data_IF_555705913676
#
_entry.id   IF_555705913676
#
_cell.length_a   1.000
_cell.length_b   1.000
_cell.length_c   1.000
_cell.angle_alpha   90.00
_cell.angle_beta   90.00
_cell.angle_gamma   90.00
#
_symmetry.space_group_name_H-M   'P 1'
#
loop_
_entity.id
_entity.type
_entity.pdbx_description
1 polymer ?
#
# COMPACT_ATOMS: atom_id res chain seq x y z
N UNK A 1 -7.74 14.78 -3.86
CA UNK A 1 -7.58 13.78 -2.92
C UNK A 1 -7.31 12.18 -3.80
N UNK A 2 -6.24 11.06 -3.58
CA UNK A 2 -6.27 9.96 -4.43
C UNK A 2 -7.49 9.36 -3.74
N UNK A 3 -8.14 8.04 -3.81
CA UNK A 3 -8.99 7.44 -3.05
C UNK A 3 -9.09 6.97 -2.40
N UNK A 4 -8.18 6.52 -1.78
CA UNK A 4 -7.19 5.24 -0.60
C UNK A 4 -6.84 6.92 0.31
N UNK A 5 -6.71 7.91 -0.26
CA UNK A 5 -6.30 9.11 1.34
C UNK A 5 -7.44 9.36 1.55
N UNK A 6 -8.49 9.54 0.64
CA UNK A 6 -9.97 10.20 1.02
C UNK A 6 -10.69 9.29 2.13
N UNK A 7 -10.59 7.85 1.43
CA UNK A 7 -11.03 7.14 2.50
C UNK A 7 -10.86 6.93 3.76
N UNK A 8 -9.24 6.90 3.68
CA UNK A 8 -8.55 7.30 5.26
C UNK A 8 -8.83 8.20 6.17
N UNK A 9 -9.18 9.21 5.77
CA UNK A 9 -9.61 10.58 6.10
C UNK A 9 -10.80 10.28 6.71
N UNK A 10 -12.17 9.89 5.79
CA UNK A 10 -13.35 9.40 5.92
C UNK A 10 -13.35 7.82 7.28
N UNK A 11 -12.43 7.33 7.11
CA UNK A 11 -12.52 6.45 7.95
C UNK A 11 -13.24 6.31 9.49
N UNK A 12 -13.49 5.43 9.71
CA UNK A 12 -14.51 5.63 10.82
C UNK A 12 -13.35 5.33 12.30
N UNK A 13 -12.28 4.51 11.58
CA UNK A 13 -11.22 4.88 12.50
C UNK A 13 -9.91 5.50 12.82
N UNK A 14 -10.76 7.17 11.88
CA UNK A 14 -9.54 8.32 11.65
C UNK A 14 -9.09 8.83 12.79
N UNK A 15 -10.02 8.91 13.94
CA UNK A 15 -9.42 9.28 15.31
C UNK A 15 -8.96 8.20 16.72
N UNK A 16 -8.73 6.80 16.15
CA UNK A 16 -7.79 6.08 16.54
C UNK A 16 -6.84 6.22 16.40
N UNK A 17 -5.76 5.88 17.51
CA UNK A 17 -4.55 5.84 17.18
C UNK A 17 -3.54 5.09 16.07
N UNK A 18 -2.93 6.05 15.23
CA UNK A 18 -1.90 5.26 14.12
C UNK A 18 -0.99 3.72 14.73
N UNK A 19 -0.79 3.80 15.71
CA UNK A 19 -0.56 2.84 16.19
C UNK A 19 -0.64 1.63 16.46
N UNK A 20 -2.05 1.67 16.87
CA UNK A 20 -3.06 0.68 16.96
C UNK A 20 -3.66 -0.03 15.65
N UNK A 21 -3.84 0.88 14.91
CA UNK A 21 -3.91 0.33 13.80
C UNK A 21 -2.63 -0.17 12.78
N UNK A 22 -1.73 0.71 12.72
CA UNK A 22 -0.34 -0.38 12.34
C UNK A 22 0.09 -1.72 13.15
N UNK A 23 -0.50 -2.06 14.16
CA UNK A 23 0.07 -3.18 15.14
C UNK A 23 -0.92 -3.86 14.14
N UNK A 24 -2.19 -3.83 13.98
CA UNK A 24 -3.26 -4.85 13.57
C UNK A 24 -2.85 -5.21 12.33
N UNK A 25 -2.88 -3.94 11.25
CA UNK A 25 -2.44 -4.38 9.52
C UNK A 25 -1.29 -4.76 9.15
N UNK A 26 -0.12 -4.20 9.91
CA UNK A 26 0.85 -4.51 9.60
C UNK A 26 0.76 -6.24 10.45
N UNK A 27 0.99 -6.30 11.36
CA UNK A 27 0.77 -7.51 12.02
C UNK A 27 0.32 -9.00 11.35
N UNK A 28 -1.48 -8.18 10.47
CA UNK A 28 -1.90 -9.60 9.65
C UNK A 28 -0.98 -9.41 8.64
N UNK A 29 -0.26 -8.71 8.19
CA UNK A 29 1.08 -9.07 7.02
C UNK A 29 1.68 -9.73 7.39
N UNK A 30 2.70 -9.50 8.60
CA UNK A 30 3.48 -10.29 8.71
C UNK A 30 3.09 -11.90 8.98
N UNK A 31 2.08 -11.91 9.56
CA UNK A 31 1.20 -13.17 9.46
C UNK A 31 1.07 -13.81 8.29
N UNK A 32 0.71 -13.24 7.32
CA UNK A 32 0.35 -13.99 6.26
C UNK A 32 1.60 -14.32 5.70
N UNK A 33 3.16 -13.43 6.13
CA UNK A 33 4.36 -13.68 5.76
C UNK A 33 4.42 -15.21 6.12
N UNK A 34 4.52 -14.72 7.44
CA UNK A 34 5.49 -15.89 8.09
C UNK A 34 4.66 -17.75 8.36
N UNK A 35 3.26 -17.43 8.11
CA UNK A 35 2.65 -18.73 8.73
C UNK A 35 2.72 -19.84 6.52
N UNK A 36 2.20 -21.09 7.02
CA UNK A 36 2.24 -21.69 5.95
C UNK A 36 1.07 -21.32 5.13
N UNK A 37 1.02 -20.92 3.33
CA UNK A 37 0.16 -20.27 2.45
C UNK A 37 -0.93 -21.43 3.29
N UNK A 38 -1.50 -22.51 3.17
CA UNK A 38 -2.30 -23.64 3.60
C UNK A 38 -2.24 -23.86 4.73
N UNK A 39 -3.19 -23.88 5.75
CA UNK A 39 -4.30 -23.19 6.03
C UNK A 39 -4.17 -21.30 5.94
N UNK A 40 -2.78 -20.95 6.83
CA UNK A 40 -3.05 -19.66 7.19
C UNK A 40 -3.73 -18.39 6.48
N UNK A 41 -3.10 -18.47 5.20
CA UNK A 41 -3.37 -17.40 4.14
C UNK A 41 -4.63 -16.91 4.17
N UNK A 42 -5.77 -17.90 3.58
CA UNK A 42 -6.85 -18.02 4.09
C UNK A 42 -7.45 -17.04 5.10
N UNK A 43 -7.28 -17.62 6.35
CA UNK A 43 -7.62 -16.98 7.99
C UNK A 43 -7.04 -15.85 7.88
N UNK A 44 -5.46 -15.71 7.58
CA UNK A 44 -5.63 -13.94 7.73
C UNK A 44 -6.11 -13.17 6.93
N UNK A 45 -6.81 -13.88 5.34
CA UNK A 45 -7.80 -13.26 4.60
C UNK A 45 -8.87 -12.93 5.24
N UNK A 46 -9.44 -13.97 5.72
CA UNK A 46 -10.59 -13.90 6.16
C UNK A 46 -10.99 -12.84 7.71
N UNK A 47 -9.95 -13.11 8.51
CA UNK A 47 -9.34 -12.25 9.45
C UNK A 47 -9.76 -10.40 8.99
N UNK A 48 -8.66 -10.36 8.27
CA UNK A 48 -8.82 -9.07 7.29
C UNK A 48 -10.32 -8.61 6.94
N UNK A 49 -10.91 -9.19 5.97
CA UNK A 49 -12.03 -9.21 5.17
C UNK A 49 -13.04 -8.73 6.46
N UNK A 50 -13.28 -9.72 7.39
CA UNK A 50 -14.13 -9.26 8.60
C UNK A 50 -13.63 -8.14 9.48
N UNK A 51 -12.42 -7.50 9.57
CA UNK A 51 -12.33 -6.49 9.86
C UNK A 51 -12.83 -5.17 8.90
N UNK A 52 -12.18 -5.48 7.75
CA UNK A 52 -12.29 -4.17 6.64
C UNK A 52 -13.90 -3.74 6.56
N UNK A 53 -14.61 -5.16 6.49
CA UNK A 53 -15.97 -4.81 6.13
C UNK A 53 -16.56 -4.75 7.41
N UNK A 54 -16.21 -5.36 8.52
CA UNK A 54 -17.19 -5.07 9.84
C UNK A 54 -16.87 -3.66 10.62
N UNK A 55 -16.04 -3.89 11.80
CA UNK A 55 -15.50 -2.63 12.15
C UNK A 55 -15.07 -1.25 11.54
N UNK A 56 -14.49 -1.29 10.66
CA UNK A 56 -13.42 -0.45 9.86
C UNK A 56 -14.54 0.30 8.81
N UNK A 57 -16.05 -0.86 8.27
CA UNK A 57 -16.80 -0.49 7.51
C UNK A 57 -16.32 0.14 6.37
N UNK A 58 -15.28 -0.46 5.04
CA UNK A 58 -14.30 0.60 4.38
C UNK A 58 -15.46 -0.20 2.98
N UNK A 59 -15.36 0.50 2.22
CA UNK A 59 -16.82 0.34 1.09
C UNK A 59 -16.41 -0.88 0.24
N UNK A 60 -16.81 -2.03 -0.03
CA UNK A 60 -16.01 -3.09 -0.68
C UNK A 60 -16.09 -2.71 -2.02
N UNK A 61 -16.68 -1.68 -3.07
CA UNK A 61 -16.05 -1.26 -4.28
C UNK A 61 -14.75 -0.42 -4.24
N UNK A 62 -14.21 0.27 -3.13
CA UNK A 62 -13.39 0.97 -2.85
C UNK A 62 -12.19 -0.44 -3.03
N UNK A 63 -12.44 -1.10 -2.18
CA UNK A 63 -11.37 -1.88 -1.62
C UNK A 63 -10.90 -2.64 -2.81
N UNK A 64 -12.11 -3.19 -3.42
CA UNK A 64 -11.82 -3.89 -4.64
C UNK A 64 -11.25 -3.63 -5.73
N UNK A 65 -11.02 -2.19 -5.81
CA UNK A 65 -10.55 -1.02 -7.15
C UNK A 65 -9.12 -0.96 -6.70
N UNK A 66 -8.99 -0.90 -5.07
CA UNK A 66 -7.37 -0.75 -4.81
C UNK A 66 -6.85 -2.42 -5.25
N UNK A 67 -7.60 -2.97 -4.78
CA UNK A 67 -6.92 -4.56 -4.05
C UNK A 67 -6.77 -5.47 -5.84
N UNK A 68 -7.61 -4.93 -6.84
CA UNK A 68 -7.03 -5.87 -8.04
C UNK A 68 -5.98 -5.36 -9.10
N UNK A 69 -5.20 -4.21 -8.45
CA UNK A 69 -3.77 -4.01 -9.22
C UNK A 69 -2.93 -4.91 -8.60
N UNK A 70 -2.65 -5.12 -7.55
CA UNK A 70 -1.81 -6.24 -6.46
C UNK A 70 -2.28 -7.24 -7.41
N UNK A 71 -3.25 -7.92 -7.08
CA UNK A 71 -3.80 -9.04 -7.81
C UNK A 71 -3.53 -9.48 -8.75
N UNK A 72 -3.66 -8.46 -9.56
CA UNK A 72 -3.25 -8.80 -11.19
C UNK A 72 -1.62 -8.60 -11.51
N UNK A 73 -1.06 -7.88 -10.80
CA UNK A 73 0.29 -8.32 -10.93
C UNK A 73 1.10 -9.37 -10.09
N UNK A 74 0.42 -10.33 -9.31
CA UNK A 74 0.40 -11.48 -8.25
C UNK A 74 0.04 -12.48 -9.33
N UNK A 75 -1.15 -12.18 -10.08
CA UNK A 75 -1.21 -13.54 -10.97
C UNK A 75 -0.07 -13.50 -12.35
N UNK A 76 0.17 -12.76 -12.32
CA UNK A 76 1.21 -12.13 -13.98
C UNK A 76 2.63 -13.21 -13.14
N UNK A 77 3.17 -12.93 -11.75
CA UNK A 77 4.04 -13.13 -11.20
C UNK A 77 3.76 -14.73 -10.98
N UNK A 78 2.44 -15.47 -10.82
CA UNK A 78 2.53 -16.81 -10.36
C UNK A 78 2.37 -17.61 -11.94
N UNK A 79 2.15 -17.24 -12.61
CA UNK A 79 2.33 -17.83 -14.32
C UNK A 79 3.64 -18.37 -14.42
N UNK A 80 4.56 -17.59 -14.12
CA UNK A 80 6.24 -18.64 -14.02
C UNK A 80 6.00 -19.87 -13.35
N UNK A 81 5.64 -20.25 -12.40
CA UNK A 81 5.68 -21.06 -11.20
C UNK A 81 4.49 -22.56 -11.90
N UNK A 82 3.96 -22.11 -12.94
CA UNK A 82 3.41 -22.98 -13.93
C UNK A 82 4.40 -24.27 -14.63
N UNK A 83 5.26 -23.66 -14.87
CA UNK A 83 6.54 -24.00 -15.67
C UNK A 83 7.77 -23.96 -15.36
N UNK A 84 8.56 -25.81 -15.33
CA UNK A 84 9.51 -25.61 -15.17
C UNK A 84 10.81 -26.11 -16.32
N UNK A 85 11.58 -25.53 -15.97
CA UNK A 85 12.56 -25.24 -17.07
C UNK A 85 13.74 -26.67 -16.43
N UNK A 86 13.92 -27.88 -17.67
CA UNK A 86 15.52 -28.05 -17.51
C UNK A 86 14.94 -29.06 -16.70
N UNK A 87 13.61 -30.28 -16.75
CA UNK A 87 13.00 -31.24 -16.84
C UNK A 87 13.97 -32.66 -17.02
N UNK A 88 13.65 -33.79 -15.92
CA UNK A 88 14.35 -34.99 -16.17
C UNK A 88 13.91 -35.89 -17.23
N UNK A 89 14.49 -35.27 -18.58
CA UNK A 89 14.01 -36.05 -20.30
C UNK A 89 15.97 -35.34 -20.56
N UNK A 90 16.98 -35.12 -19.85
CA UNK A 90 18.09 -34.68 -20.32
C UNK A 90 19.14 -35.09 -20.89
N UNK A 91 18.17 -36.72 -21.48
CA UNK A 91 19.53 -37.82 -21.54
C UNK A 91 18.60 -38.12 -23.07
N UNK A 92 18.68 -37.64 -24.21
CA UNK A 92 18.50 -38.12 -25.08
C UNK A 92 17.55 -37.39 -26.05
N UNK A 93 16.92 -36.65 -25.98
CA UNK A 93 15.40 -36.73 -27.00
C UNK A 93 14.75 -35.20 -26.96
N UNK A 94 14.76 -34.05 -27.98
CA UNK A 94 14.33 -33.57 -28.11
C UNK A 94 13.32 -32.99 -27.51
N UNK A 95 12.76 -32.93 -26.18
CA UNK A 95 11.23 -32.36 -26.03
C UNK A 95 11.59 -31.56 -25.02
N UNK A 96 11.61 -30.42 -25.12
CA UNK A 96 11.36 -29.09 -24.43
C UNK A 96 12.13 -28.54 -23.51
N UNK A 97 12.60 -27.40 -23.83
CA UNK A 97 12.98 -26.41 -22.83
C UNK A 97 12.41 -26.06 -21.80
N UNK A 98 11.36 -25.89 -21.97
CA UNK A 98 9.73 -25.72 -20.66
C UNK A 98 8.86 -26.56 -21.31
N UNK A 99 8.80 -27.48 -19.42
CA UNK A 99 7.66 -28.38 -19.17
C UNK A 99 6.63 -27.97 -18.33
N UNK A 100 5.37 -28.76 -18.01
CA UNK A 100 4.46 -27.75 -17.18
C UNK A 100 5.07 -28.83 -15.68
N UNK A 101 4.87 -28.05 -14.77
CA UNK A 101 5.51 -28.80 -13.44
C UNK A 101 3.89 -28.99 -12.94
N UNK A 102 4.71 -30.55 -12.51
CA UNK A 102 3.27 -31.23 -11.44
C UNK A 102 3.00 -30.62 -10.28
N UNK A 103 4.26 -29.89 -9.70
CA UNK A 103 4.14 -28.74 -8.29
C UNK A 103 3.17 -27.74 -8.68
N UNK A 104 3.67 -27.13 -9.71
CA UNK A 104 3.66 -25.56 -10.36
C UNK A 104 1.98 -25.06 -10.29
N UNK A 105 0.93 -25.94 -10.33
CA UNK A 105 -0.61 -25.11 -9.84
C UNK A 105 -0.62 -25.14 -8.29
N UNK A 106 0.15 -25.83 -7.01
CA UNK A 106 0.15 -25.52 -6.15
C UNK A 106 1.16 -24.67 -5.36
N UNK A 107 2.34 -24.32 -6.03
CA UNK A 107 2.76 -23.22 -5.78
C UNK A 107 2.30 -21.87 -6.38
N UNK A 108 1.85 -21.99 -7.40
CA UNK A 108 0.90 -20.96 -7.96
C UNK A 108 -0.03 -20.20 -6.46
N UNK A 109 -0.90 -21.42 -7.07
CA UNK A 109 -1.96 -21.28 -5.71
C UNK A 109 -1.27 -20.51 -4.22
N UNK A 110 -0.49 -21.48 -3.64
CA UNK A 110 0.17 -20.69 -2.27
C UNK A 110 0.66 -19.57 -2.39
N UNK A 111 1.65 -19.28 -3.50
CA UNK A 111 1.84 -17.68 -3.52
C UNK A 111 0.61 -16.79 -4.27
N UNK A 112 -0.34 -16.92 -4.63
CA UNK A 112 -1.41 -16.18 -4.63
C UNK A 112 -1.63 -15.95 -3.30
N UNK A 113 -2.39 -16.90 -2.72
CA UNK A 113 -3.59 -17.09 -1.54
C UNK A 113 -2.31 -15.85 -0.31
N UNK A 114 -1.02 -16.53 -0.26
CA UNK A 114 0.13 -15.64 0.88
C UNK A 114 -0.14 -14.00 0.49
N UNK A 115 0.27 -13.53 -1.01
CA UNK A 115 0.39 -12.36 -1.47
C UNK A 115 -0.99 -11.55 -1.71
N UNK A 116 -2.09 -12.48 -1.73
CA UNK A 116 -3.53 -11.68 -1.79
C UNK A 116 -3.59 -11.10 0.19
N UNK A 117 -3.78 -12.36 1.00
CA UNK A 117 -3.54 -11.95 2.66
C UNK A 117 -2.71 -10.75 3.01
N UNK A 118 -1.62 -11.02 2.73
CA UNK A 118 -0.64 -9.82 3.04
C UNK A 118 -0.70 -8.37 2.40
N UNK A 119 -1.28 -8.01 1.35
CA UNK A 119 -1.94 -7.23 0.68
C UNK A 119 -3.19 -6.67 1.47
N UNK A 120 -3.79 -7.07 1.43
CA UNK A 120 -5.26 -6.86 2.77
C UNK A 120 -5.20 -6.32 3.94
N UNK A 121 -3.96 -6.86 4.53
CA UNK A 121 -3.76 -6.60 5.91
C UNK A 121 -2.98 -5.14 5.64
N UNK A 122 -2.25 -5.03 4.93
CA UNK A 122 -1.53 -3.42 4.19
C UNK A 122 -2.29 -2.66 3.59
N UNK A 123 -3.66 -2.76 3.21
CA UNK A 123 -4.94 -2.32 2.13
C UNK A 123 -5.65 -1.75 3.67
N UNK A 124 -5.94 -2.69 5.10
CA UNK A 124 -6.47 -2.19 5.67
C UNK A 124 -5.75 -1.41 6.75
N UNK A 125 -4.12 -1.41 6.44
CA UNK A 125 -3.65 0.24 7.17
C UNK A 125 -3.87 1.01 6.39
N UNK A 126 -3.64 1.18 5.46
CA UNK A 126 -4.03 2.27 4.02
C UNK A 126 -5.71 3.01 4.06
N UNK A 127 -6.27 2.19 4.15
CA UNK A 127 -7.66 2.50 4.07
C UNK A 127 -7.93 3.05 5.43
N UNK A 128 -7.64 2.85 6.85
CA UNK A 128 -7.90 3.26 7.87
C UNK A 128 -6.73 4.48 8.61
N UNK A 129 -5.32 4.46 8.37
CA UNK A 129 -5.07 5.38 8.64
C UNK A 129 -3.85 6.27 7.57
N UNK A 130 -4.47 7.76 7.72
CA UNK A 130 -3.79 8.72 6.81
C UNK A 130 -2.40 9.14 6.89
N UNK A 131 -1.40 9.25 6.16
CA UNK A 131 -0.01 9.57 6.23
C UNK A 131 0.18 11.02 7.07
N UNK A 132 -0.40 11.87 6.81
CA UNK A 132 -0.69 12.82 7.71
C UNK A 132 -0.75 12.79 9.20
N UNK A 133 -1.48 11.73 9.74
CA UNK A 133 -1.13 11.06 10.98
C UNK A 133 0.14 10.23 11.27
N UNK A 134 0.77 9.63 10.29
CA UNK A 134 1.72 8.49 10.45
C UNK A 134 3.01 9.85 10.68
N UNK A 135 3.25 9.93 9.81
CA UNK A 135 4.53 10.63 9.83
C UNK A 135 4.99 11.40 10.73
N UNK A 136 4.21 12.74 11.54
CA UNK A 136 4.44 13.43 12.14
C UNK A 136 4.81 12.63 13.68
N UNK A 137 4.23 11.66 13.91
CA UNK A 137 4.57 10.53 15.15
C UNK A 137 5.54 9.51 14.80
N UNK A 138 6.59 9.85 13.75
CA UNK A 138 7.23 9.19 13.48
C UNK A 138 9.06 10.05 14.28
N UNK A 139 8.84 10.66 14.53
CA UNK A 139 9.24 11.73 15.41
C UNK A 139 9.94 11.12 16.90
N UNK A 140 8.58 10.58 17.05
CA UNK A 140 8.79 9.49 18.31
C UNK A 140 9.54 8.61 18.50
N UNK A 141 9.57 8.06 17.28
CA UNK A 141 10.19 6.30 17.15
C UNK A 141 11.53 6.43 16.61
N UNK A 142 12.37 7.69 16.97
CA UNK A 142 13.84 8.18 16.66
C UNK A 142 13.97 8.43 15.25
N UNK A 143 12.74 8.94 14.18
CA UNK A 143 13.05 9.89 12.88
C UNK A 143 13.45 11.34 12.91
N UNK A 144 14.94 11.34 12.50
CA UNK A 144 15.15 12.70 12.41
C UNK A 144 13.76 13.84 12.23
N UNK A 145 13.37 14.68 13.01
CA UNK A 145 12.69 15.71 12.94
C UNK A 145 12.56 16.60 11.09
N UNK A 146 13.56 17.11 10.29
CA UNK A 146 14.02 17.08 9.40
C UNK A 146 13.37 16.05 8.37
N UNK A 147 13.59 14.60 8.08
CA UNK A 147 12.91 13.96 7.66
C UNK A 147 11.42 13.85 7.57
N UNK A 148 11.25 13.87 8.61
CA UNK A 148 9.27 14.27 9.08
C UNK A 148 9.19 15.78 8.17
N UNK A 149 9.68 16.40 8.78
CA UNK A 149 9.36 17.35 7.71
C UNK A 149 9.56 17.35 6.15
N UNK A 150 10.35 17.22 5.66
CA UNK A 150 10.64 16.61 4.16
C UNK A 150 9.71 16.26 3.81
N UNK A 151 8.81 14.80 4.28
CA UNK A 151 7.98 13.70 4.33
C UNK A 151 6.67 14.18 4.09
N UNK A 152 6.38 15.48 5.29
CA UNK A 152 5.09 16.18 4.79
C UNK A 152 5.18 17.30 4.19
N UNK A 153 5.85 17.63 3.92
CA UNK A 153 5.92 18.83 2.91
C UNK A 153 5.96 17.91 1.14
N UNK A 154 6.57 16.89 1.10
CA UNK A 154 6.39 16.18 0.50
C UNK A 154 5.03 16.12 -0.34
N UNK A 155 4.59 15.15 0.79
CA UNK A 155 2.91 14.66 0.59
C UNK A 155 1.84 15.43 0.52
N UNK A 156 2.31 17.13 1.31
CA UNK A 156 1.55 18.23 0.35
C UNK A 156 1.65 18.68 -0.42
N UNK A 157 3.02 18.79 -1.32
CA UNK A 157 3.21 19.42 -2.63
C UNK A 157 2.59 18.15 -3.75
N UNK A 158 2.53 16.64 -3.46
CA UNK A 158 2.30 16.19 -4.75
C UNK A 158 0.78 16.05 -4.54
N UNK A 159 -0.31 16.58 -3.69
CA UNK A 159 -1.26 16.50 -3.91
C UNK A 159 -1.86 18.22 -4.78
N UNK A 160 -0.73 19.06 -4.99
CA UNK A 160 -0.99 20.13 -4.95
C UNK A 160 -0.32 20.27 -6.83
N UNK A 161 0.41 19.45 -7.21
CA UNK A 161 0.94 19.16 -7.95
C UNK A 161 0.48 17.90 -9.08
N UNK A 162 -0.17 17.19 -8.24
CA UNK A 162 -1.56 16.10 -8.95
C UNK A 162 -2.73 17.75 -9.68
N UNK A 163 -2.97 18.51 -8.91
CA UNK A 163 -3.86 19.27 -9.24
C UNK A 163 -3.79 20.00 -10.24
N UNK A 164 -2.05 20.33 -10.23
CA UNK A 164 -1.58 21.21 -11.54
C UNK A 164 -1.50 20.40 -12.65
N UNK A 165 -1.39 19.06 -12.62
CA UNK A 165 -0.68 18.10 -13.47
C UNK A 165 -2.17 17.76 -14.73
N UNK A 166 -3.33 17.97 -13.91
CA UNK A 166 -4.86 17.65 -14.22
C UNK A 166 -5.33 18.81 -14.91
N UNK A 167 -4.80 20.03 -14.67
CA UNK A 167 -4.89 20.68 -15.35
C UNK A 167 -4.11 20.99 -16.58
N UNK A 168 -3.17 20.84 -16.30
CA UNK A 168 -1.43 20.90 -17.60
C UNK A 168 -2.56 19.73 -18.66
N UNK A 169 -3.01 18.50 -18.24
CA UNK A 169 -3.37 17.69 -18.66
C UNK A 169 -4.56 18.14 -19.96
N UNK A 170 -5.72 18.58 -19.13
CA UNK A 170 -6.72 19.49 -19.86
C UNK A 170 -6.73 20.37 -20.88
N UNK A 171 -5.28 20.86 -20.53
CA UNK A 171 -5.01 22.30 -21.68
C UNK A 171 -4.23 21.28 -22.63
N UNK A 172 -3.34 20.29 -22.75
CA UNK A 172 -3.00 19.79 -23.70
C UNK A 172 -3.85 18.65 -24.59
N UNK A 173 -4.65 17.91 -23.76
CA UNK A 173 -6.13 17.63 -24.36
C UNK A 173 -6.77 18.67 -25.55
N UNK A 174 -6.75 19.91 -25.01
CA UNK A 174 -7.88 20.71 -25.80
C UNK A 174 -7.11 21.22 -27.07
N UNK A 175 -5.79 20.95 -26.77
CA UNK A 175 -4.48 21.20 -28.12
C UNK A 175 -4.10 20.34 -28.69
N UNK A 176 -5.06 19.27 -28.83
CA UNK A 176 -4.82 18.41 -29.30
C UNK A 176 -3.34 17.03 -29.37
N UNK A 177 -2.80 17.40 -27.96
CA UNK A 177 -1.62 17.00 -27.60
C UNK A 177 -1.73 15.58 -27.20
N UNK A 178 -2.76 14.47 -27.64
CA UNK A 178 -2.57 13.10 -27.20
C UNK A 178 -3.22 12.71 -28.49
N UNK A 179 -3.57 13.26 -29.64
CA UNK A 179 -4.17 12.41 -31.02
C UNK A 179 -3.10 11.85 -31.57
N UNK A 180 -1.66 11.85 -31.64
CA UNK A 180 -0.54 10.97 -32.39
C UNK A 180 0.62 10.38 -30.91
N UNK A 181 0.90 9.34 -31.17
CA UNK A 181 2.69 8.89 -30.19
C UNK A 181 3.31 9.77 -29.80
N UNK A 182 3.72 10.53 -31.03
CA UNK A 182 4.31 11.77 -31.04
C UNK A 182 4.24 12.89 -30.42
N UNK A 183 2.58 12.97 -30.46
CA UNK A 183 2.07 14.41 -30.01
C UNK A 183 2.06 13.91 -28.27
N UNK A 184 1.61 12.57 -27.90
CA UNK A 184 1.91 12.16 -26.39
C UNK A 184 3.32 12.16 -25.68
N UNK A 185 4.38 12.14 -26.24
CA UNK A 185 5.29 11.99 -25.57
C UNK A 185 5.98 13.45 -25.55
N UNK A 186 5.58 14.14 -26.25
CA UNK A 186 5.78 15.83 -26.45
C UNK A 186 5.29 16.40 -25.54
N UNK A 187 3.56 15.86 -25.12
CA UNK A 187 3.13 16.24 -24.34
C UNK A 187 3.84 16.00 -23.00
N UNK A 188 3.74 14.53 -22.73
CA UNK A 188 4.41 14.24 -21.43
C UNK A 188 5.95 14.98 -21.03
N UNK A 189 6.90 15.14 -22.00
CA UNK A 189 7.85 16.14 -21.57
C UNK A 189 7.71 17.34 -21.39
N UNK A 190 6.56 18.17 -21.77
CA UNK A 190 5.80 19.22 -21.71
C UNK A 190 5.32 19.58 -20.49
N UNK A 191 4.73 18.53 -20.10
CA UNK A 191 4.08 18.65 -18.56
C UNK A 191 4.78 17.80 -17.47
N UNK A 192 5.72 16.99 -17.73
CA UNK A 192 6.86 17.04 -16.68
C UNK A 192 7.83 18.23 -15.98
N UNK A 193 8.44 19.15 -17.41
CA UNK A 193 8.74 20.16 -17.40
C UNK A 193 8.10 21.72 -16.88
N UNK A 194 6.46 21.61 -16.80
CA UNK A 194 5.97 22.38 -16.25
C UNK A 194 6.00 22.08 -14.85
N UNK A 195 5.54 20.65 -14.25
CA UNK A 195 5.18 20.69 -12.97
C UNK A 195 6.70 20.72 -12.52
N UNK A 196 7.96 20.66 -13.43
CA UNK A 196 9.07 20.97 -12.31
C UNK A 196 9.19 22.16 -11.50
N UNK A 197 8.93 23.06 -12.98
CA UNK A 197 9.26 24.62 -12.39
C UNK A 197 7.95 25.12 -11.49
N UNK A 198 7.06 24.45 -11.85
CA UNK A 198 5.81 25.21 -10.63
C UNK A 198 6.35 23.94 -9.34
N UNK A 199 6.66 23.28 -9.23
CA UNK A 199 7.51 22.34 -8.01
C UNK A 199 8.40 23.59 -6.81
N UNK A 200 9.48 24.19 -7.91
CA UNK A 200 10.38 24.90 -7.55
C UNK A 200 9.80 26.10 -6.73
N UNK A 201 8.85 26.98 -7.92
CA UNK A 201 8.51 28.17 -7.53
C UNK A 201 7.42 27.80 -6.43
N UNK A 202 6.45 26.69 -6.24
CA UNK A 202 5.75 26.56 -5.03
C UNK A 202 7.03 26.35 -4.10
N UNK A 203 7.77 25.51 -3.94
CA UNK A 203 8.91 25.54 -2.74
C UNK A 203 9.50 26.86 -2.50
N UNK A 204 9.77 27.83 -3.36
CA UNK A 204 10.49 29.08 -3.29
C UNK A 204 9.30 30.21 -2.11
N UNK A 205 8.17 29.56 -2.66
CA UNK A 205 6.81 30.60 -2.50
C UNK A 205 6.90 30.34 -1.23
N UNK A 206 6.56 28.93 -0.37
CA UNK A 206 6.25 27.95 0.84
C UNK A 206 7.39 28.92 1.91
N UNK A 207 8.65 28.86 1.23
CA UNK A 207 9.79 29.27 2.02
C UNK A 207 9.61 30.55 2.28
N UNK A 208 9.35 31.75 1.77
CA UNK A 208 9.17 32.67 2.01
C UNK A 208 8.11 33.58 2.34
N UNK A 209 7.02 32.45 2.33
CA UNK A 209 5.93 32.86 3.50
C UNK A 209 5.86 31.88 4.66
N UNK A 210 6.92 30.86 4.75
CA UNK A 210 7.12 30.56 6.50
C UNK A 210 8.39 31.52 7.00
N UNK A 211 9.04 32.15 6.29
CA UNK A 211 10.25 32.77 6.70
C UNK A 211 9.24 34.08 7.60
N UNK A 212 8.09 34.54 6.64
CA UNK A 212 6.86 35.34 7.48
C UNK A 212 6.52 35.53 8.75
N UNK A 213 6.53 33.59 9.25
CA UNK A 213 5.91 33.61 9.84
C UNK A 213 7.41 32.95 11.20
N UNK A 214 8.42 33.21 10.94
CA UNK A 214 9.13 32.65 12.27
C UNK A 214 9.60 31.48 12.14
N UNK A 215 9.87 31.04 10.54
CA UNK A 215 10.11 30.07 10.43
C UNK A 215 11.93 29.63 10.54
N UNK A 216 12.23 29.09 11.76
CA UNK A 216 13.94 28.77 12.11
C UNK A 216 14.86 27.51 11.44
N UNK A 217 14.09 26.86 10.82
CA UNK A 217 14.72 25.79 9.83
C UNK A 217 13.62 24.13 10.55
N UNK A 218 12.67 24.58 11.26
CA UNK A 218 11.79 23.52 12.05
C UNK A 218 10.53 23.52 11.86
N UNK A 219 9.63 22.49 10.64
CA UNK A 219 8.42 22.56 11.22
C UNK A 219 7.25 22.00 12.72
N UNK A 220 7.23 23.03 13.21
CA UNK A 220 6.89 23.18 14.62
C UNK A 220 5.24 23.18 14.39
N UNK A 221 4.87 21.37 14.53
CA UNK A 221 3.20 20.97 13.82
C UNK A 221 2.57 20.65 14.95
N UNK A 222 1.46 21.29 15.41
CA UNK A 222 0.76 20.74 16.71
C UNK A 222 0.07 19.59 15.69
N UNK A 223 0.34 17.99 16.54
CA UNK A 223 -0.51 16.55 16.29
C UNK A 223 -1.29 16.91 17.42
N UNK A 224 -2.88 16.36 17.47
CA UNK A 224 -3.92 15.57 17.86
C UNK A 224 -3.40 14.81 18.89
N UNK A 225 -3.37 14.79 20.41
CA UNK A 225 -3.11 13.86 20.91
C UNK A 225 -4.76 12.71 20.81
N UNK A 226 -3.87 11.70 20.69
CA UNK A 226 -4.39 10.26 20.75
C UNK A 226 -3.83 9.29 21.52
N UNK A 227 -4.57 8.57 22.19
CA UNK A 227 -4.25 8.35 22.97
C UNK A 227 -4.32 6.44 22.90
N UNK A 228 -3.07 5.92 23.06
CA UNK A 228 -3.24 4.47 23.16
C UNK A 228 -4.39 3.40 23.85
N UNK A 229 -5.14 2.73 23.23
CA UNK A 229 -6.41 2.27 23.80
C UNK A 229 -5.96 0.40 24.01
N UNK A 230 -5.18 0.36 25.23
CA UNK A 230 -5.26 -1.12 25.92
C UNK A 230 -6.09 -2.19 25.61
N UNK A 231 -7.05 -2.19 25.70
CA UNK A 231 -8.38 -2.78 25.30
C UNK A 231 -8.05 -3.41 23.61
N UNK A 232 -8.25 -2.44 22.91
CA UNK A 232 -7.59 -2.27 21.12
C UNK A 232 -6.49 -3.39 21.06
N UNK A 233 -5.30 -2.94 21.87
CA UNK A 233 -4.08 -3.64 21.64
C UNK A 233 -4.25 -5.39 22.01
N UNK A 234 -5.06 -5.65 23.16
CA UNK A 234 -5.11 -6.80 23.54
C UNK A 234 -6.22 -7.53 22.48
N UNK A 235 -7.53 -6.96 22.24
CA UNK A 235 -8.26 -7.49 20.99
C UNK A 235 -6.90 -7.73 19.84
N UNK A 236 -6.33 -7.16 19.22
CA UNK A 236 -5.19 -7.63 18.57
C UNK A 236 -4.69 -8.20 18.39
N UNK A 237 -4.19 -8.50 19.73
CA UNK A 237 -3.43 -9.29 20.43
C UNK A 237 -3.92 -10.91 20.09
N UNK A 238 -5.12 -10.93 20.53
CA UNK A 238 -6.06 -11.60 20.63
C UNK A 238 -6.07 -12.42 19.11
N UNK A 239 -6.40 -12.14 18.39
CA UNK A 239 -6.69 -12.00 17.39
C UNK A 239 -5.20 -12.09 16.44
N UNK A 240 -4.40 -12.22 16.31
CA UNK A 240 -3.14 -12.15 15.90
C UNK A 240 -2.69 -13.80 16.39
N UNK A 241 -2.84 -13.68 17.51
CA UNK A 241 -2.26 -15.10 18.44
C UNK A 241 -3.39 -16.41 18.26
N UNK A 242 -4.57 -15.53 18.14
CA UNK A 242 -5.59 -16.89 17.43
C UNK A 242 -5.44 -17.22 16.18
N UNK A 243 -5.27 -16.31 15.61
CA UNK A 243 -5.57 -17.17 13.75
C UNK A 243 -3.88 -17.62 13.90
N UNK A 244 -2.77 -17.12 14.28
CA UNK A 244 -1.75 -18.19 14.46
C UNK A 244 -2.00 -19.01 14.94
N UNK A 245 -2.47 -19.37 16.51
CA UNK A 245 -3.11 -20.68 17.00
C UNK A 245 -3.67 -21.64 16.19
N UNK A 246 -4.79 -21.21 15.50
CA UNK A 246 -5.36 -21.84 14.87
C UNK A 246 -4.80 -22.19 13.23
N UNK A 247 -3.54 -21.52 12.92
CA UNK A 247 -3.14 -21.92 11.45
C UNK A 247 -1.99 -23.09 11.70
N UNK A 248 -1.63 -22.89 13.06
CA UNK A 248 -0.65 -24.27 13.50
C UNK A 248 -0.85 -25.32 13.94
N UNK A 249 -2.21 -25.45 14.72
CA UNK A 249 -3.26 -26.84 14.98
C UNK A 249 -4.13 -27.14 13.87
N UNK A 250 -4.52 -26.50 12.72
CA UNK A 250 -4.72 -27.38 11.68
C UNK A 250 -3.70 -27.68 10.36
N UNK A 251 -2.71 -27.41 10.60
CA UNK A 251 -1.07 -27.58 10.43
C UNK A 251 -1.08 -28.68 10.63
N UNK A 252 -1.05 -28.79 11.63
CA UNK A 252 -0.35 -30.35 12.49
C UNK A 252 -1.75 -31.38 11.88
N UNK A 253 -2.91 -30.91 11.80
CA UNK A 253 -3.77 -31.66 11.45
C UNK A 253 -3.61 -32.34 10.12
N UNK A 254 -3.09 -31.49 9.63
CA UNK A 254 -3.03 -31.51 7.31
C UNK A 254 -2.13 -33.04 7.41
N UNK A 255 -0.87 -32.36 8.32
CA UNK A 255 0.49 -33.38 8.39
C UNK A 255 0.16 -35.01 9.00
#
# INVERSE_FOLDING_TARGET
>A
MLPIDAAAHSSRWRRRHPLEKAVLGLGLTVLAVCLPPWPGAPLVAGATLAVLLGPARVPVRQLWRAFRLPLGFCVTGAVPLLFRVGGPGGEGGAAGLVSLDPGGPVHAGELLLRTSAASLGLLLFAFTTPVSDVVPRLVRAGVPPAVVDVALVTYRMSFLLLDSVSRVRQAQAARLGHTSRAAQWRSLAGLGATAFVRAFDRAARLQSGLAGRGYDGTLRVLVPDTSVSSRFLAATAALLTGVAALTLVLEGLVR
#
